data_IF_872743481923
#
_entry.id   IF_872743481923
#
_cell.length_a   1.000
_cell.length_b   1.000
_cell.length_c   1.000
_cell.angle_alpha   90.00
_cell.angle_beta   90.00
_cell.angle_gamma   90.00
#
_symmetry.space_group_name_H-M   'P 1'
#
loop_
_entity.id
_entity.type
_entity.pdbx_description
1 polymer ?
#
# COMPACT_ATOMS: atom_id res chain seq x y z
N UNK A 1 23.64 -7.51 4.97
CA UNK A 1 22.87 -7.06 6.02
C UNK A 1 21.92 -6.43 5.88
N UNK A 2 20.60 -7.01 6.22
CA UNK A 2 19.74 -6.43 5.59
C UNK A 2 19.18 -5.71 6.99
N UNK A 3 18.45 -4.53 7.19
CA UNK A 3 17.89 -3.64 8.40
C UNK A 3 17.20 -4.24 8.78
N UNK A 4 16.91 -4.68 10.38
CA UNK A 4 15.41 -4.96 10.72
C UNK A 4 14.46 -3.55 11.25
N UNK A 5 14.04 -3.16 10.02
CA UNK A 5 13.55 -1.95 9.95
C UNK A 5 12.41 -1.78 8.91
N UNK A 6 12.62 -2.38 7.55
CA UNK A 6 11.75 -2.52 6.48
C UNK A 6 10.51 -3.62 6.80
N UNK A 7 9.52 -3.21 7.55
CA UNK A 7 8.34 -3.68 7.57
C UNK A 7 7.69 -3.25 6.76
N UNK A 8 7.43 -2.31 6.98
CA UNK A 8 6.29 -1.21 6.22
C UNK A 8 6.62 -0.81 4.81
N UNK A 9 5.79 -0.80 3.56
CA UNK A 9 5.82 -0.42 2.48
C UNK A 9 6.02 1.00 2.24
N UNK A 10 6.95 1.56 2.05
CA UNK A 10 7.08 3.17 1.57
C UNK A 10 5.67 3.95 0.59
N UNK A 11 5.63 5.08 1.14
CA UNK A 11 4.20 5.64 0.36
C UNK A 11 4.18 5.66 -1.13
N UNK A 12 5.95 5.79 -1.57
CA UNK A 12 5.92 5.60 -3.12
C UNK A 12 5.70 4.05 -3.72
N UNK A 13 6.52 2.72 -2.83
CA UNK A 13 6.04 1.43 -3.24
C UNK A 13 4.67 0.94 -2.88
N UNK A 14 3.67 2.01 -2.80
CA UNK A 14 2.37 1.69 -2.85
C UNK A 14 1.46 1.83 -3.50
N UNK A 15 2.03 3.43 -4.53
CA UNK A 15 1.40 3.85 -6.05
C UNK A 15 1.67 2.60 -7.23
N UNK A 16 2.83 2.20 -7.08
CA UNK A 16 3.50 1.33 -7.56
C UNK A 16 3.03 -0.29 -7.78
N UNK A 17 2.00 -0.27 -6.79
CA UNK A 17 1.07 -1.69 -6.71
C UNK A 17 0.25 -2.12 -8.11
N UNK A 18 0.37 -3.35 -8.20
CA UNK A 18 -0.80 -3.88 -9.18
C UNK A 18 -1.93 -3.53 -8.55
N UNK A 19 -3.38 -3.62 -9.56
CA UNK A 19 -4.64 -3.34 -8.76
C UNK A 19 -4.86 -4.52 -7.40
N UNK A 20 -4.38 -5.43 -7.50
CA UNK A 20 -4.27 -6.25 -6.40
C UNK A 20 -2.54 -6.96 -5.80
N UNK A 21 -2.52 -6.67 -4.26
CA UNK A 21 -1.24 -7.30 -3.71
C UNK A 21 -1.97 -9.17 -2.87
N UNK A 22 -0.64 -9.64 -2.99
CA UNK A 22 -1.06 -11.39 -2.28
C UNK A 22 -1.08 -10.45 -0.72
N UNK A 23 -1.86 -11.81 0.20
CA UNK A 23 -2.06 -11.85 1.54
C UNK A 23 -0.30 -11.18 2.05
N UNK A 24 0.34 -11.66 1.90
CA UNK A 24 1.86 -11.45 3.01
C UNK A 24 2.49 -10.13 2.50
N UNK A 25 2.05 -9.49 1.26
CA UNK A 25 2.44 -7.92 0.88
C UNK A 25 1.49 -7.41 1.74
N UNK A 26 0.24 -7.27 1.72
CA UNK A 26 -0.68 -6.92 2.45
C UNK A 26 -0.70 -7.25 4.43
N UNK A 27 -0.22 -8.28 4.46
CA UNK A 27 0.22 -8.46 6.02
C UNK A 27 1.21 -7.66 6.77
N UNK A 28 2.23 -7.90 5.57
CA UNK A 28 3.18 -6.59 6.13
C UNK A 28 2.89 -5.06 6.08
N UNK A 29 2.18 -5.12 5.28
CA UNK A 29 1.70 -3.30 5.23
C UNK A 29 1.12 -3.13 6.16
N UNK A 30 0.24 -3.45 6.95
CA UNK A 30 -0.28 -3.97 8.43
C UNK A 30 0.31 -4.26 9.50
N UNK A 31 1.97 -4.86 9.54
CA UNK A 31 2.68 -5.08 10.44
C UNK A 31 2.17 -6.63 10.87
N UNK A 32 1.19 -7.32 10.33
CA UNK A 32 1.26 -8.22 10.41
C UNK A 32 1.77 -9.80 10.48
N UNK A 33 2.55 -10.54 11.19
CA UNK A 33 3.16 -11.46 10.70
C UNK A 33 2.66 -12.62 9.48
N UNK A 34 2.96 -12.98 8.64
CA UNK A 34 2.07 -13.77 7.19
C UNK A 34 1.48 -15.24 8.39
N UNK A 35 2.17 -15.71 9.22
CA UNK A 35 1.45 -16.78 9.72
C UNK A 35 0.24 -16.29 10.37
N UNK A 36 0.05 -15.41 10.91
CA UNK A 36 -0.92 -14.58 11.63
C UNK A 36 -1.63 -13.72 10.57
N UNK A 37 -1.63 -13.24 9.52
CA UNK A 37 -2.13 -12.56 9.08
C UNK A 37 -3.48 -14.68 7.81
N UNK A 38 -2.74 -15.31 7.84
CA UNK A 38 -3.39 -16.54 7.39
C UNK A 38 -4.53 -17.31 8.37
N UNK A 39 -3.77 -17.02 9.61
CA UNK A 39 -4.57 -17.44 10.80
C UNK A 39 -5.97 -16.79 10.82
N UNK A 40 -5.62 -15.59 10.96
CA UNK A 40 -7.25 -14.18 10.92
C UNK A 40 -7.93 -15.15 9.77
N UNK A 41 -7.92 -15.33 8.46
CA UNK A 41 -8.10 -15.83 7.14
C UNK A 41 -8.89 -16.95 7.08
N UNK A 42 -8.36 -17.87 7.79
CA UNK A 42 -9.24 -18.77 8.34
C UNK A 42 -10.39 -18.52 9.18
N UNK A 43 -10.29 -17.91 9.98
CA UNK A 43 -11.03 -17.08 10.80
C UNK A 43 -12.49 -16.08 10.65
N UNK A 44 -11.59 -16.13 9.18
CA UNK A 44 -12.54 -14.65 8.74
C UNK A 44 -12.52 -13.08 9.77
N UNK A 45 -11.46 -13.10 10.12
CA UNK A 45 -11.11 -12.10 11.21
C UNK A 45 -10.04 -11.10 10.33
N UNK A 46 -9.53 -11.07 9.07
CA UNK A 46 -8.78 -10.49 8.51
C UNK A 46 -9.40 -9.37 8.05
N UNK A 47 -8.41 -8.13 8.68
CA UNK A 47 -8.70 -6.54 8.03
C UNK A 47 -8.88 -6.40 7.16
N UNK A 48 -8.77 -6.86 6.17
CA UNK A 48 -8.77 -6.25 4.99
C UNK A 48 -9.92 -7.00 4.17
N UNK A 49 -10.58 -6.90 3.46
CA UNK A 49 -11.23 -7.36 1.81
C UNK A 49 -10.27 -8.33 1.41
N UNK A 50 -10.93 -9.51 0.90
CA UNK A 50 -9.84 -10.34 -0.02
C UNK A 50 -10.87 -11.05 -0.59
N UNK A 51 -10.00 -11.57 -2.25
CA UNK A 51 -10.11 -12.21 -3.17
C UNK A 51 -9.48 -13.56 -3.27
N UNK A 52 -10.20 -14.91 -3.38
CA UNK A 52 -10.06 -16.00 -3.51
C UNK A 52 -9.58 -16.45 -5.08
N UNK A 53 -8.65 -16.11 -6.29
CA UNK A 53 -8.66 -16.22 -7.26
C UNK A 53 -7.50 -17.39 -7.44
N UNK A 54 -7.76 -18.25 -8.38
CA UNK A 54 -6.90 -19.30 -8.43
C UNK A 54 -6.40 -20.27 -7.35
N UNK A 55 -6.80 -19.97 -6.39
CA UNK A 55 -6.09 -20.71 -4.91
C UNK A 55 -5.36 -20.23 -3.81
N UNK A 56 -5.28 -18.47 -4.77
CA UNK A 56 -4.85 -17.87 -4.05
C UNK A 56 -5.10 -16.54 -3.42
N UNK A 57 -4.72 -15.88 -2.55
CA UNK A 57 -5.60 -14.98 -1.84
C UNK A 57 -4.70 -13.68 -2.48
N UNK A 58 -5.55 -12.66 -2.58
CA UNK A 58 -5.56 -11.07 -2.96
C UNK A 58 -6.05 -10.45 -2.72
N UNK A 59 -5.16 -9.16 -2.08
CA UNK A 59 -5.87 -8.05 -1.57
C UNK A 59 -6.14 -6.73 -2.37
N UNK A 60 -7.30 -5.81 -2.52
CA UNK A 60 -7.15 -5.24 -3.63
C UNK A 60 -6.65 -3.98 -3.13
N UNK A 61 -5.48 -2.74 -3.87
CA UNK A 61 -4.58 -2.34 -3.11
C UNK A 61 -5.58 -0.88 -2.84
N UNK A 62 -6.70 -0.82 -2.98
CA UNK A 62 -7.44 0.36 -2.28
C UNK A 62 -8.20 0.16 -1.64
N UNK A 63 -8.42 -0.90 -1.45
CA UNK A 63 -9.04 -1.66 0.09
C UNK A 63 -7.60 -1.32 0.94
N UNK A 64 -6.81 -1.96 1.28
CA UNK A 64 -5.95 -1.82 2.22
C UNK A 64 -5.89 -0.77 2.04
N UNK A 65 -5.13 0.14 1.37
CA UNK A 65 -4.82 1.82 1.06
C UNK A 65 -5.92 2.52 2.42
N UNK A 66 -7.27 2.25 2.43
CA UNK A 66 -8.59 3.21 2.87
C UNK A 66 -8.12 2.23 4.45
N UNK A 67 -8.26 1.35 4.61
CA UNK A 67 -7.43 0.54 5.99
C UNK A 67 -6.56 1.25 6.76
N UNK A 68 -5.48 1.64 5.91
CA UNK A 68 -4.20 2.60 6.26
C UNK A 68 -4.56 3.53 6.55
N UNK A 69 -5.57 4.37 6.42
CA UNK A 69 -6.18 5.84 6.39
C UNK A 69 -5.63 7.04 5.13
N UNK A 70 -4.94 5.82 4.07
CA UNK A 70 -4.65 6.64 2.79
C UNK A 70 -5.90 6.75 2.17
N UNK A 71 -6.45 7.91 2.08
CA UNK A 71 -7.49 8.62 1.03
C UNK A 71 -6.65 9.08 0.39
N UNK A 72 -7.34 8.51 -1.08
CA UNK A 72 -6.76 8.93 -2.40
C UNK A 72 -6.63 10.30 -2.65
N UNK A 73 -5.87 10.96 -2.08
CA UNK A 73 -5.95 12.69 -2.52
C UNK A 73 -4.51 12.72 -3.59
N UNK A 74 -5.02 13.59 -4.61
CA UNK A 74 -4.28 13.20 -5.72
C UNK A 74 -3.36 14.53 -5.33
N UNK A 75 -2.15 14.64 -4.08
CA UNK A 75 -1.17 16.08 -4.36
C UNK A 75 -0.19 15.68 -5.44
N UNK A 76 -0.81 15.84 -6.58
CA UNK A 76 0.22 16.56 -7.94
C UNK A 76 -0.05 18.16 -8.39
N UNK A 77 0.21 19.11 -7.44
CA UNK A 77 0.48 20.10 -7.47
C UNK A 77 1.73 20.30 -7.35
N UNK A 78 2.70 19.72 -8.08
CA UNK A 78 4.57 20.36 -8.34
C UNK A 78 3.38 21.59 -9.21
N UNK A 79 3.16 22.67 -9.01
CA UNK A 79 3.24 23.83 -9.82
C UNK A 79 4.81 23.71 -10.60
N UNK A 80 4.35 23.93 -11.47
CA UNK A 80 5.62 23.99 -12.66
C UNK A 80 6.35 24.79 -12.23
N UNK A 81 7.49 25.28 -11.42
CA UNK A 81 8.64 26.11 -11.57
C UNK A 81 8.72 27.00 -12.38
N UNK A 82 7.57 28.30 -12.27
CA UNK A 82 7.26 29.23 -13.41
C UNK A 82 8.62 30.11 -13.10
N UNK A 83 9.56 29.51 -12.13
CA UNK A 83 10.64 30.97 -12.36
C UNK A 83 11.68 30.55 -13.50
N UNK A 84 11.24 30.84 -14.88
CA UNK A 84 11.02 31.25 -15.93
C UNK A 84 10.62 32.76 -16.13
N UNK A 85 10.91 33.13 -15.78
CA UNK A 85 10.61 35.35 -16.10
C UNK A 85 11.22 35.80 -14.72
N UNK A 86 12.39 35.78 -15.40
CA UNK A 86 13.28 36.61 -14.18
C UNK A 86 12.52 38.07 -14.56
N UNK A 87 12.52 38.67 -13.36
CA UNK A 87 12.22 40.18 -13.46
C UNK A 87 12.50 40.87 -14.47
N UNK A 88 12.12 42.00 -15.30
CA UNK A 88 12.54 42.93 -16.27
C UNK A 88 13.39 44.09 -15.24
N UNK A 89 14.61 44.27 -15.63
CA UNK A 89 15.80 45.93 -15.72
C UNK A 89 16.80 44.96 -16.93
#
# INVERSE_FOLDING_TARGET
MKRPGDGQLSFTEMFDLPVAVDLRTAARALGICSATAYRLIHRSEFPCPYLRVGGRYRVPTRELMRILGIEEGPMYSVEPDTDDEGPPF
#
